data_IF_691637488530
#
_entry.id   IF_691637488530
#
_cell.length_a   1.000
_cell.length_b   1.000
_cell.length_c   1.000
_cell.angle_alpha   90.00
_cell.angle_beta   90.00
_cell.angle_gamma   90.00
#
_symmetry.space_group_name_H-M   'P 1'
#
loop_
_entity.id
_entity.type
_entity.pdbx_description
1 polymer ?
#
# COMPACT_ATOMS: atom_id res chain seq x y z
N UNK A 1 -44.15 6.89 10.74
CA UNK A 1 -43.43 7.61 10.37
C UNK A 1 -42.24 7.59 10.99
N UNK A 2 -41.01 7.03 10.24
CA UNK A 2 -40.43 7.08 9.28
C UNK A 2 -38.57 7.80 9.45
N UNK A 3 -38.33 7.16 9.85
CA UNK A 3 -36.85 7.53 9.96
C UNK A 3 -35.78 5.72 10.09
N UNK A 4 -35.88 5.15 8.99
CA UNK A 4 -34.86 5.27 8.00
C UNK A 4 -33.51 5.40 8.68
N UNK A 5 -32.93 3.91 8.91
CA UNK A 5 -32.29 3.05 7.80
C UNK A 5 -30.99 3.26 7.44
N UNK A 6 -30.00 2.85 7.51
CA UNK A 6 -28.55 2.86 7.17
C UNK A 6 -27.76 3.25 8.45
N UNK A 7 -27.84 2.41 9.70
CA UNK A 7 -26.67 2.09 9.33
C UNK A 7 -25.84 0.90 9.24
N UNK A 8 -25.70 0.83 7.59
CA UNK A 8 -25.02 -0.24 7.07
C UNK A 8 -23.71 0.46 7.02
N UNK A 9 -22.49 0.66 8.31
CA UNK A 9 -21.66 0.94 7.85
C UNK A 9 -21.00 -0.36 7.04
N UNK A 10 -20.37 0.27 5.57
CA UNK A 10 -19.65 -1.53 4.93
C UNK A 10 -18.82 -1.76 5.25
N UNK A 11 -19.25 -2.67 6.77
CA UNK A 11 -17.96 -3.56 6.75
C UNK A 11 -17.04 -3.46 5.55
N UNK A 12 -16.06 -3.23 5.33
CA UNK A 12 -15.24 -4.02 4.15
C UNK A 12 -15.29 -5.15 4.44
N UNK A 13 -15.80 -6.21 3.04
CA UNK A 13 -15.20 -7.24 3.15
C UNK A 13 -13.98 -7.50 2.57
N UNK A 14 -13.03 -7.57 3.65
CA UNK A 14 -11.98 -8.58 3.40
C UNK A 14 -11.98 -9.58 2.20
N UNK A 15 -12.18 -9.40 0.79
CA UNK A 15 -12.17 -9.92 -0.05
C UNK A 15 -10.17 -10.28 -0.24
N UNK A 16 -10.41 -11.65 0.24
CA UNK A 16 -9.04 -12.06 -0.28
C UNK A 16 -8.47 -12.65 -1.67
N UNK A 17 -7.79 -12.59 -2.01
CA UNK A 17 -6.98 -13.02 -3.27
C UNK A 17 -7.33 -14.90 -3.76
N UNK A 18 -7.88 -14.89 -2.54
CA UNK A 18 -7.91 -16.60 -2.36
C UNK A 18 -9.03 -16.98 -2.48
N UNK A 19 -10.24 -15.99 -2.55
CA UNK A 19 -11.53 -16.28 -2.11
C UNK A 19 -12.22 -15.71 -3.26
N UNK A 20 -11.48 -15.40 -4.64
CA UNK A 20 -11.88 -15.12 -5.97
C UNK A 20 -12.44 -16.39 -6.45
N UNK A 21 -13.75 -16.27 -7.24
CA UNK A 21 -13.91 -17.84 -7.43
C UNK A 21 -13.07 -18.60 -8.64
N UNK A 22 -12.13 -17.60 -9.78
CA UNK A 22 -11.48 -18.25 -10.42
C UNK A 22 -9.92 -17.66 -9.98
N UNK A 23 -9.54 -17.54 -8.68
CA UNK A 23 -8.60 -18.01 -7.83
C UNK A 23 -7.51 -18.77 -8.55
N UNK A 24 -7.57 -20.22 -8.88
CA UNK A 24 -6.56 -20.93 -9.73
C UNK A 24 -5.99 -20.58 -11.06
N UNK A 25 -6.88 -19.94 -11.84
CA UNK A 25 -6.92 -19.23 -13.25
C UNK A 25 -5.91 -18.23 -12.83
N UNK A 26 -6.62 -17.16 -12.00
CA UNK A 26 -5.64 -15.83 -11.62
C UNK A 26 -4.60 -16.17 -11.28
N UNK A 27 -3.63 -17.06 -10.43
CA UNK A 27 -2.87 -17.30 -10.09
C UNK A 27 -1.94 -18.22 -10.88
N UNK A 28 -2.69 -19.09 -11.66
CA UNK A 28 -1.66 -18.97 -12.80
C UNK A 28 -1.15 -18.10 -13.92
N UNK A 29 -2.25 -17.37 -14.15
CA UNK A 29 -1.80 -16.55 -15.54
C UNK A 29 -0.83 -15.09 -14.77
N UNK A 30 -0.96 -14.66 -13.29
CA UNK A 30 0.30 -14.16 -12.46
C UNK A 30 1.39 -14.51 -12.58
N UNK A 31 1.91 -15.76 -11.84
CA UNK A 31 2.74 -16.51 -12.46
C UNK A 31 3.77 -16.86 -13.47
N UNK A 32 2.43 -17.03 -14.72
CA UNK A 32 3.03 -16.87 -16.27
C UNK A 32 3.42 -15.54 -16.81
N UNK A 33 3.34 -14.25 -16.41
CA UNK A 33 3.44 -12.72 -16.53
C UNK A 33 4.36 -12.88 -16.03
N UNK A 34 4.74 -13.36 -14.08
CA UNK A 34 5.88 -12.95 -14.04
C UNK A 34 7.00 -13.58 -14.34
N UNK A 35 7.14 -15.42 -14.86
CA UNK A 35 7.82 -15.83 -15.50
C UNK A 35 8.38 -15.03 -17.08
N UNK A 36 7.39 -13.99 -17.40
CA UNK A 36 7.78 -13.54 -18.57
C UNK A 36 8.78 -12.84 -18.50
N UNK A 37 8.23 -11.98 -17.52
CA UNK A 37 9.13 -10.55 -17.39
C UNK A 37 9.90 -10.90 -16.75
N UNK A 38 10.20 -11.53 -16.28
CA UNK A 38 11.64 -12.14 -15.44
C UNK A 38 12.59 -12.78 -16.19
N UNK A 39 12.10 -13.29 -17.59
CA UNK A 39 13.44 -13.85 -18.69
C UNK A 39 13.32 -13.09 -19.38
N UNK A 40 12.65 -11.68 -19.51
CA UNK A 40 13.33 -10.68 -20.46
C UNK A 40 14.04 -9.41 -19.52
N UNK A 41 14.42 -9.65 -18.44
CA UNK A 41 14.45 -8.75 -17.50
C UNK A 41 13.52 -7.64 -17.41
N UNK A 42 12.48 -7.64 -17.34
CA UNK A 42 11.64 -6.41 -17.59
C UNK A 42 11.86 -6.09 -15.85
N UNK A 43 11.46 -4.70 -15.52
CA UNK A 43 11.06 -4.05 -13.75
C UNK A 43 10.03 -3.87 -13.70
N UNK A 44 9.37 -4.81 -13.03
CA UNK A 44 7.53 -4.35 -12.87
C UNK A 44 7.56 -3.47 -11.33
N UNK A 45 6.58 -2.73 -11.70
CA UNK A 45 6.20 -1.85 -10.42
C UNK A 45 4.96 -1.64 -9.87
N UNK A 46 4.30 -1.43 -8.62
CA UNK A 46 3.20 -0.50 -8.74
C UNK A 46 3.14 0.45 -7.79
N UNK A 47 2.42 1.46 -8.59
CA UNK A 47 1.81 2.58 -7.87
C UNK A 47 0.49 2.93 -7.54
N UNK A 48 -0.14 2.18 -5.82
CA UNK A 48 -1.45 2.34 -6.01
C UNK A 48 -1.99 3.73 -5.77
N UNK A 49 -3.38 3.63 -5.67
CA UNK A 49 -4.41 5.20 -5.90
C UNK A 49 -3.62 6.16 -5.16
N UNK A 50 -4.30 7.39 -5.81
CA UNK A 50 -4.18 8.43 -4.31
C UNK A 50 -4.90 8.46 -2.89
N UNK A 51 -6.03 6.93 -3.28
CA UNK A 51 -6.54 6.94 -2.49
C UNK A 51 -5.58 6.05 -1.14
N UNK A 52 -4.46 5.37 -0.99
CA UNK A 52 -4.19 5.01 -0.17
C UNK A 52 -3.33 6.16 0.69
N UNK A 53 -4.00 6.17 1.79
CA UNK A 53 -3.74 7.31 2.65
C UNK A 53 -3.47 6.30 4.20
N UNK A 54 -2.31 5.66 4.32
CA UNK A 54 -1.65 4.72 4.97
C UNK A 54 -0.98 5.61 6.45
N UNK A 55 -1.13 7.28 6.57
CA UNK A 55 -0.70 8.05 7.70
C UNK A 55 -2.01 8.78 7.77
N UNK A 56 -3.53 8.12 7.90
CA UNK A 56 -4.07 9.11 8.35
C UNK A 56 -4.44 9.24 9.43
N UNK A 57 -4.85 10.39 10.46
CA UNK A 57 -4.81 10.65 11.39
C UNK A 57 -5.81 9.76 12.08
N UNK A 58 -6.13 9.72 13.42
CA UNK A 58 -7.10 8.50 14.17
C UNK A 58 -8.17 8.53 14.25
N UNK A 59 -8.87 9.95 13.86
CA UNK A 59 -10.27 9.62 13.18
C UNK A 59 -10.59 9.36 11.84
N UNK A 60 -9.93 8.94 11.43
CA UNK A 60 -9.71 8.42 10.21
C UNK A 60 -8.67 6.99 10.23
N UNK A 61 -8.36 6.39 11.19
CA UNK A 61 -7.82 4.79 10.92
C UNK A 61 -8.57 4.00 9.97
N UNK A 62 -10.07 3.79 9.84
CA UNK A 62 -10.07 2.97 8.95
C UNK A 62 -9.48 3.17 6.91
N UNK A 63 -9.45 4.89 6.81
CA UNK A 63 -8.24 4.95 5.57
C UNK A 63 -7.35 4.01 6.12
N UNK A 64 -6.63 4.02 7.41
CA UNK A 64 -5.06 3.73 7.29
C UNK A 64 -5.47 2.28 7.11
N UNK A 65 -6.33 1.35 7.86
CA UNK A 65 -6.86 0.08 7.61
C UNK A 65 -6.84 -0.41 5.90
N UNK A 66 -7.93 0.49 5.37
CA UNK A 66 -7.81 -0.05 3.74
C UNK A 66 -6.53 -0.39 3.19
N UNK A 67 -5.82 0.89 3.25
CA UNK A 67 -4.61 1.59 2.65
C UNK A 67 -3.35 0.19 2.80
N UNK A 68 -3.56 -0.62 4.17
CA UNK A 68 -2.62 -1.55 4.53
C UNK A 68 -3.23 -2.87 3.79
N UNK A 69 -4.04 -3.13 3.85
CA UNK A 69 -4.75 -4.01 2.54
C UNK A 69 -4.47 -4.05 1.34
N UNK A 70 -4.83 -2.52 0.36
CA UNK A 70 -4.36 -2.50 -0.55
C UNK A 70 -2.59 -2.52 -0.65
N UNK A 71 -1.96 -2.65 -0.08
CA UNK A 71 -0.31 -2.35 0.05
C UNK A 71 -0.32 -4.11 0.18
N UNK A 72 -0.54 -4.45 0.73
CA UNK A 72 -0.91 -6.27 0.78
C UNK A 72 -1.34 -6.69 -0.37
N UNK A 73 -2.46 -6.44 -0.60
CA UNK A 73 -2.62 -7.18 -2.06
C UNK A 73 -1.59 -6.84 -3.07
N UNK A 74 -1.24 -5.86 -3.87
CA UNK A 74 0.01 -5.54 -4.21
C UNK A 74 1.47 -6.46 -3.94
N UNK A 75 1.62 -6.11 -2.79
CA UNK A 75 2.69 -7.42 -2.24
C UNK A 75 2.12 -8.91 -2.54
N UNK A 76 1.10 -9.27 -2.12
CA UNK A 76 0.90 -10.72 -2.66
C UNK A 76 1.11 -10.79 -4.52
N UNK A 77 0.13 -10.22 -4.94
CA UNK A 77 0.69 -10.06 -6.21
C UNK A 77 1.85 -10.47 -6.87
N UNK A 78 2.81 -9.46 -6.22
CA UNK A 78 4.59 -9.82 -6.55
C UNK A 78 5.15 -11.32 -6.31
N UNK A 79 4.79 -11.86 -5.00
CA UNK A 79 4.64 -12.92 -4.61
C UNK A 79 4.22 -14.14 -5.61
N UNK A 80 3.09 -13.87 -6.44
CA UNK A 80 2.19 -14.86 -6.57
C UNK A 80 2.76 -14.98 -8.70
N UNK A 81 2.86 -13.80 -8.61
CA UNK A 81 4.43 -13.73 -10.23
C UNK A 81 5.49 -14.23 -9.58
N UNK A 82 6.21 -14.84 -8.64
CA UNK A 82 7.13 -15.57 -8.23
C UNK A 82 8.51 -14.20 -8.38
N UNK A 83 8.05 -13.27 -7.56
CA UNK A 83 9.21 -12.46 -7.31
C UNK A 83 9.49 -12.38 -5.78
N UNK A 84 10.81 -12.39 -5.20
CA UNK A 84 11.41 -11.50 -4.41
C UNK A 84 11.22 -10.99 -3.83
N UNK A 85 10.47 -10.42 -2.24
CA UNK A 85 10.22 -9.05 -1.66
C UNK A 85 11.73 -7.94 -2.05
N UNK A 86 11.61 -7.22 -2.46
CA UNK A 86 12.92 -6.16 -2.99
C UNK A 86 12.12 -4.98 -3.28
N UNK A 87 13.07 -3.93 -3.38
CA UNK A 87 12.67 -2.65 -4.10
C UNK A 87 12.83 -2.50 -5.49
N UNK A 88 13.46 -3.81 -6.07
CA UNK A 88 13.27 -4.05 -7.45
C UNK A 88 12.19 -4.32 -8.29
N UNK A 89 10.71 -4.35 -7.43
CA UNK A 89 9.24 -5.13 -7.72
C UNK A 89 8.76 -3.55 -6.68
N UNK A 90 8.94 -2.73 -6.64
CA UNK A 90 8.55 -1.71 -5.56
C UNK A 90 6.97 -2.01 -5.76
N UNK A 91 6.74 -1.26 -4.83
CA UNK A 91 5.26 -0.70 -4.00
C UNK A 91 5.38 0.88 -3.92
N UNK A 92 5.08 1.82 -5.07
CA UNK A 92 5.59 2.84 -4.76
C UNK A 92 4.28 3.85 -4.45
N UNK A 93 3.95 4.56 -3.36
CA UNK A 93 3.37 5.65 -2.98
C UNK A 93 3.89 7.07 -2.39
N UNK A 94 2.87 7.92 -1.81
CA UNK A 94 2.99 9.04 -1.68
C UNK A 94 2.84 9.23 -0.07
N UNK A 95 3.35 9.54 0.50
CA UNK A 95 2.73 9.73 2.16
C UNK A 95 1.61 10.19 2.70
N UNK A 96 1.16 10.79 1.33
CA UNK A 96 -0.36 11.51 1.67
C UNK A 96 -1.11 12.97 2.29
N UNK A 97 -1.59 13.31 2.80
CA UNK A 97 -1.88 14.63 3.62
C UNK A 97 -1.31 14.52 4.82
N UNK A 98 -0.61 16.29 4.60
CA UNK A 98 -0.03 16.55 6.26
C UNK A 98 -0.59 16.76 7.70
N UNK A 99 -2.08 16.85 7.53
CA UNK A 99 -3.32 16.49 8.54
C UNK A 99 -2.82 17.68 9.26
N UNK A 100 -2.44 18.73 9.08
CA UNK A 100 -1.88 20.07 10.28
C UNK A 100 -0.01 19.99 10.45
N UNK A 101 0.42 18.57 10.43
CA UNK A 101 1.50 18.64 11.02
C UNK A 101 2.43 17.33 10.35
N UNK A 102 3.64 17.88 9.40
CA UNK A 102 3.75 16.82 8.50
C UNK A 102 5.25 15.94 8.99
N UNK A 103 5.58 16.52 10.06
CA UNK A 103 6.54 15.70 10.95
C UNK A 103 5.52 14.52 11.91
N UNK A 104 4.63 15.00 12.55
CA UNK A 104 3.90 14.10 13.57
C UNK A 104 3.21 12.73 12.28
N UNK A 105 2.78 13.28 11.37
CA UNK A 105 2.55 12.65 9.81
C UNK A 105 3.24 11.34 9.54
N UNK A 106 4.61 12.08 9.45
CA UNK A 106 5.37 10.98 9.01
C UNK A 106 6.11 10.06 9.88
N UNK A 107 5.98 10.13 11.19
CA UNK A 107 6.45 9.54 12.47
C UNK A 107 4.66 8.04 12.36
N UNK A 108 3.78 8.77 12.56
CA UNK A 108 2.31 8.07 11.98
C UNK A 108 2.53 6.68 11.13
N UNK A 109 3.43 7.49 9.66
CA UNK A 109 3.35 6.63 8.46
C UNK A 109 4.77 5.56 8.82
N UNK A 110 5.75 5.63 9.41
CA UNK A 110 6.60 5.02 9.88
C UNK A 110 6.33 3.89 11.04
N UNK A 111 5.53 3.98 11.84
CA UNK A 111 4.76 3.59 12.61
C UNK A 111 3.51 2.35 12.02
N UNK A 112 3.42 2.89 11.74
CA UNK A 112 2.13 2.22 10.66
C UNK A 112 2.80 0.90 9.67
N UNK A 113 4.28 1.51 9.06
CA UNK A 113 4.56 0.20 8.32
C UNK A 113 5.49 -0.57 8.99
N UNK A 114 5.78 -0.12 9.87
CA UNK A 114 6.15 -1.37 10.74
C UNK A 114 5.92 -1.94 11.74
N UNK A 115 4.80 -1.52 12.36
CA UNK A 115 3.44 -1.97 12.79
C UNK A 115 2.35 -3.30 12.38
N UNK A 116 1.94 -2.65 10.91
CA UNK A 116 0.66 -3.29 10.37
C UNK A 116 1.53 -3.85 9.20
N UNK A 117 2.50 -3.39 8.61
CA UNK A 117 2.59 -4.31 7.11
C UNK A 117 3.65 -5.60 7.49
N UNK A 118 3.06 -6.51 6.50
CA UNK A 118 4.43 -7.51 6.75
C UNK A 118 5.88 -7.42 6.29
N UNK A 119 7.10 -8.08 6.61
CA UNK A 119 8.13 -8.10 5.95
C UNK A 119 7.98 -7.77 4.15
N UNK A 120 7.07 -8.99 3.89
CA UNK A 120 7.31 -8.86 2.44
C UNK A 120 6.53 -7.34 1.62
N UNK A 121 5.51 -6.82 1.96
CA UNK A 121 5.13 -5.35 1.56
C UNK A 121 6.16 -4.44 1.94
N UNK A 122 6.40 -4.47 3.15
CA UNK A 122 7.36 -3.44 3.87
C UNK A 122 8.88 -3.29 2.72
N UNK A 123 9.32 -4.59 2.40
CA UNK A 123 10.60 -4.63 2.07
C UNK A 123 10.55 -4.17 0.50
N UNK A 124 9.39 -4.21 -0.24
CA UNK A 124 8.43 -3.91 -1.32
C UNK A 124 8.27 -2.12 -1.79
N UNK A 125 8.12 -1.19 -0.31
CA UNK A 125 7.71 -0.25 0.25
C UNK A 125 9.11 0.35 -0.38
N UNK A 126 8.14 1.68 -1.47
CA UNK A 126 9.24 3.03 -2.20
C UNK A 126 8.17 4.18 -1.44
N UNK A 127 8.44 5.28 -0.94
CA UNK A 127 8.25 6.53 -1.05
C UNK A 127 8.42 7.63 -1.89
N UNK A 128 7.10 7.98 -2.50
CA UNK A 128 8.11 9.42 -3.20
C UNK A 128 7.38 10.86 -3.13
N UNK A 129 8.29 12.06 -3.58
CA UNK A 129 8.01 13.15 -3.03
C UNK A 129 6.85 13.92 -3.77
N UNK A 130 6.01 15.05 -3.56
CA UNK A 130 5.13 15.33 -4.34
C UNK A 130 5.31 16.99 -4.53
N UNK A 131 4.58 17.32 -5.49
CA UNK A 131 4.88 18.62 -6.36
C UNK A 131 4.08 19.79 -5.42
N UNK A 132 3.81 19.53 -4.62
CA UNK A 132 2.69 20.44 -3.53
C UNK A 132 3.51 21.03 -2.52
N UNK A 133 4.03 22.30 -2.10
CA UNK A 133 4.68 22.64 -1.03
C UNK A 133 4.28 22.49 0.31
N UNK A 134 2.74 22.37 0.47
CA UNK A 134 2.20 22.10 1.46
C UNK A 134 2.42 20.66 1.84
N UNK A 135 3.07 19.52 0.93
CA UNK A 135 3.23 18.51 1.60
C UNK A 135 4.79 18.53 1.32
N UNK A 136 5.04 16.83 0.79
CA UNK A 136 6.43 16.29 1.00
C UNK A 136 7.71 16.46 0.06
N UNK A 137 8.34 17.20 0.33
CA UNK A 137 10.06 17.31 -0.49
C UNK A 137 10.70 16.07 -0.14
N UNK A 138 11.68 15.48 -1.12
CA UNK A 138 12.37 14.73 -0.83
C UNK A 138 13.32 14.75 0.47
N UNK A 139 13.52 16.31 1.07
CA UNK A 139 14.05 16.50 2.12
C UNK A 139 13.48 15.33 3.69
N UNK A 140 12.01 16.20 3.56
CA UNK A 140 10.76 15.15 4.24
C UNK A 140 10.72 14.07 4.72
N UNK A 141 11.38 13.23 3.03
CA UNK A 141 11.17 11.71 3.68
C UNK A 141 12.28 11.41 3.97
N UNK A 142 13.69 11.68 3.88
CA UNK A 142 14.47 11.65 5.07
C UNK A 142 14.22 10.78 6.10
N UNK A 143 13.18 11.40 6.99
CA UNK A 143 13.14 11.43 8.45
C UNK A 143 12.12 9.78 8.22
N UNK A 144 10.86 9.76 7.17
CA UNK A 144 10.62 8.31 7.39
C UNK A 144 11.86 6.82 6.68
N UNK A 145 12.91 7.23 6.02
CA UNK A 145 13.84 6.38 5.49
C UNK A 145 14.71 6.23 6.92
N UNK A 146 14.83 7.05 7.84
CA UNK A 146 15.61 6.76 9.16
C UNK A 146 14.61 6.08 10.28
N UNK A 147 13.40 5.86 10.59
CA UNK A 147 12.36 5.60 10.80
C UNK A 147 11.96 4.08 10.49
N UNK A 148 11.75 3.73 9.04
CA UNK A 148 10.84 2.92 8.85
C UNK A 148 12.34 2.07 7.87
N UNK A 149 13.28 2.63 7.02
CA UNK A 149 14.18 1.77 6.29
C UNK A 149 14.13 1.92 5.27
#
# INVERSE_FOLDING_TARGET
MARQMLKRTQRVRECRLEDLPDFPAIKQALFEAGETARAVGQRLTFHPSEFCKIAADDDRDHWTEHSCMELEVHSKIFDLMGYEPSHWNKINIHVGGAYGDKEATLRRFAKVVNERLSPNCKARLCVENDDRGSLYSVKDLLLVHQLAG
#
